data_IF_268416544827
#
_entry.id   IF_268416544827
#
_cell.length_a   1.000
_cell.length_b   1.000
_cell.length_c   1.000
_cell.angle_alpha   90.00
_cell.angle_beta   90.00
_cell.angle_gamma   90.00
#
_symmetry.space_group_name_H-M   'P 1'
#
loop_
_entity.id
_entity.type
_entity.pdbx_description
1 polymer ?
#
# COMPACT_ATOMS: atom_id res chain seq x y z
N UNK A 1 -26.76 -4.43 16.25
CA UNK A 1 -25.56 -5.21 15.31
C UNK A 1 -25.33 -3.82 14.44
N UNK A 2 -24.00 -3.39 15.16
CA UNK A 2 -23.52 -2.25 14.10
C UNK A 2 -22.73 -2.77 12.56
N UNK A 3 -23.46 -2.61 11.97
CA UNK A 3 -23.20 -3.14 10.25
C UNK A 3 -21.61 -2.51 9.49
N UNK A 4 -20.68 -2.61 10.24
CA UNK A 4 -19.45 -2.21 9.36
C UNK A 4 -19.24 -3.14 9.29
N UNK A 5 -18.59 -2.69 7.53
CA UNK A 5 -18.35 -3.33 6.52
C UNK A 5 -16.78 -3.27 6.76
N UNK A 6 -15.92 -4.38 5.98
CA UNK A 6 -14.12 -4.54 6.18
C UNK A 6 -14.02 -5.19 4.50
N UNK A 7 -13.35 -4.50 4.20
CA UNK A 7 -12.59 -4.53 2.32
C UNK A 7 -11.42 -5.72 2.66
N UNK A 8 -11.47 -6.22 1.59
CA UNK A 8 -10.53 -7.41 1.75
C UNK A 8 -9.50 -7.48 0.10
N UNK A 9 -8.40 -7.30 -0.48
CA UNK A 9 -7.99 -7.46 -1.50
C UNK A 9 -6.41 -8.03 -1.31
N UNK A 10 -6.14 -9.01 -2.55
CA UNK A 10 -5.27 -9.34 -2.70
C UNK A 10 -4.09 -8.66 -3.64
N UNK A 11 -2.75 -8.56 -3.38
CA UNK A 11 -1.94 -7.78 -4.05
C UNK A 11 -0.65 -8.60 -4.53
N UNK A 12 -0.55 -7.86 -5.75
CA UNK A 12 1.08 -8.44 -6.13
C UNK A 12 1.65 -7.02 -6.30
N UNK A 13 3.15 -7.30 -5.61
CA UNK A 13 3.63 -6.20 -5.30
C UNK A 13 5.07 -6.55 -5.97
N UNK A 14 5.12 -5.10 -6.94
CA UNK A 14 6.57 -5.26 -7.41
C UNK A 14 7.97 -4.76 -6.67
N UNK A 15 8.85 -4.45 -6.88
CA UNK A 15 10.00 -3.52 -6.68
C UNK A 15 9.25 -2.13 -6.54
N UNK A 16 9.66 -1.28 -5.23
CA UNK A 16 9.81 0.16 -4.70
C UNK A 16 8.24 0.04 -5.02
N UNK A 17 7.79 -0.11 -3.97
CA UNK A 17 5.98 -0.20 -3.70
C UNK A 17 5.07 0.24 -2.37
N UNK A 18 5.23 1.66 -2.74
CA UNK A 18 4.33 2.37 -1.82
C UNK A 18 4.79 3.44 -1.04
N UNK A 19 5.33 4.51 -1.07
CA UNK A 19 5.49 5.79 -0.51
C UNK A 19 4.89 6.25 1.20
N UNK A 20 5.45 6.53 1.65
CA UNK A 20 4.77 6.62 3.12
C UNK A 20 3.49 7.58 3.32
N UNK A 21 2.92 6.57 3.99
CA UNK A 21 1.67 7.30 4.10
C UNK A 21 0.55 6.89 5.55
N UNK A 22 -0.45 7.72 5.79
CA UNK A 22 -1.43 6.84 6.84
C UNK A 22 -2.77 7.01 6.06
N UNK A 23 -3.34 6.19 7.10
CA UNK A 23 -4.62 5.89 6.89
C UNK A 23 -5.64 6.23 8.24
N UNK A 24 -7.27 6.30 7.87
CA UNK A 24 -8.41 6.55 9.35
C UNK A 24 -8.55 5.39 9.55
N UNK A 25 -8.45 4.58 9.18
CA UNK A 25 -8.91 3.06 9.66
C UNK A 25 -7.77 2.13 9.80
N UNK A 26 -8.31 1.02 10.26
CA UNK A 26 -6.84 -0.07 10.53
C UNK A 26 -6.38 -0.57 9.36
N UNK A 27 -5.31 -1.11 8.85
CA UNK A 27 -4.89 -1.51 7.77
C UNK A 27 -4.02 -2.81 8.38
N UNK A 28 -4.22 -3.88 7.73
CA UNK A 28 -3.39 -5.02 8.37
C UNK A 28 -3.02 -5.84 6.61
N UNK A 29 -1.83 -6.46 6.91
CA UNK A 29 -1.54 -7.22 5.62
C UNK A 29 -1.21 -8.87 6.66
N UNK A 30 -1.72 -9.52 5.45
CA UNK A 30 -0.93 -11.20 5.71
C UNK A 30 -0.42 -11.46 4.44
N UNK A 31 0.86 -11.74 4.71
CA UNK A 31 2.18 -12.33 3.52
C UNK A 31 1.47 -14.02 2.82
N UNK A 32 1.07 -13.95 1.92
CA UNK A 32 0.46 -14.76 1.08
C UNK A 32 2.10 -15.34 0.42
N UNK A 33 2.97 -15.08 -0.42
CA UNK A 33 3.84 -15.58 -1.26
C UNK A 33 4.96 -14.60 -1.38
N UNK A 34 6.48 -14.61 -1.50
CA UNK A 34 7.09 -13.79 -1.64
C UNK A 34 7.90 -12.70 -0.24
N UNK A 35 8.62 -12.09 0.21
CA UNK A 35 8.81 -10.77 1.14
C UNK A 35 8.18 -9.20 1.04
N UNK A 36 7.35 -9.09 1.61
CA UNK A 36 7.33 -7.63 1.98
C UNK A 36 7.66 -7.02 2.97
N UNK A 37 8.66 -5.95 2.93
CA UNK A 37 8.88 -5.10 4.08
C UNK A 37 7.86 -3.94 4.11
N UNK A 38 7.50 -3.98 5.69
CA UNK A 38 6.72 -2.76 6.26
C UNK A 38 7.02 -1.78 6.85
N UNK A 39 8.01 -0.75 7.04
CA UNK A 39 8.20 0.60 7.92
C UNK A 39 7.04 0.87 8.55
N UNK A 40 7.27 1.19 10.04
CA UNK A 40 5.82 1.13 10.89
C UNK A 40 6.43 2.08 11.90
N UNK A 41 6.68 3.49 12.07
CA UNK A 41 7.08 4.37 13.22
C UNK A 41 8.22 4.11 13.15
N UNK A 42 9.04 4.25 12.03
CA UNK A 42 10.35 3.59 11.94
C UNK A 42 10.89 2.22 12.59
N UNK A 43 10.44 1.44 12.86
CA UNK A 43 10.74 -0.12 12.65
C UNK A 43 10.48 -0.69 11.62
N UNK A 44 10.80 -1.67 10.94
CA UNK A 44 11.20 -2.48 9.76
C UNK A 44 10.69 -3.94 9.96
N UNK A 45 9.05 -4.37 9.25
CA UNK A 45 8.97 -5.81 9.76
C UNK A 45 8.95 -6.63 8.47
N UNK A 46 9.51 -7.47 8.35
CA UNK A 46 9.55 -8.43 7.01
C UNK A 46 7.89 -9.30 6.76
N UNK A 47 7.28 -8.97 6.36
CA UNK A 47 6.43 -10.19 6.01
C UNK A 47 6.54 -11.37 4.97
N UNK A 48 6.73 -12.39 5.48
CA UNK A 48 7.34 -13.48 4.96
C UNK A 48 5.13 -14.67 5.11
N UNK A 49 5.49 -15.53 4.13
CA UNK A 49 4.23 -16.40 4.00
C UNK A 49 3.80 -16.90 5.51
N UNK A 50 2.24 -16.54 5.68
CA UNK A 50 1.52 -16.72 6.99
C UNK A 50 2.44 -15.37 7.98
N UNK A 51 2.56 -14.62 7.81
CA UNK A 51 2.95 -13.40 8.94
C UNK A 51 1.76 -12.45 8.75
N UNK A 52 1.71 -11.97 9.84
CA UNK A 52 0.20 -10.56 9.92
C UNK A 52 0.72 -9.84 10.52
N UNK A 53 0.51 -8.21 10.12
CA UNK A 53 1.06 -6.95 10.89
C UNK A 53 -0.66 -6.29 10.78
N UNK A 54 -0.76 -5.68 11.56
CA UNK A 54 -1.91 -4.52 12.11
C UNK A 54 -1.35 -3.59 12.01
N UNK A 55 -1.46 -2.16 11.47
CA UNK A 55 -1.42 -1.09 11.60
C UNK A 55 -2.81 -0.04 12.00
N UNK A 56 -2.42 0.35 12.94
CA UNK A 56 -3.58 1.56 13.98
C UNK A 56 -3.82 2.34 12.88
N UNK A 57 -4.91 3.00 13.26
CA UNK A 57 -5.00 4.49 12.31
C UNK A 57 -4.40 5.72 12.58
N UNK A 58 -3.78 6.53 11.33
CA UNK A 58 -2.77 7.42 12.01
C UNK A 58 -1.61 6.96 12.25
N UNK A 59 -1.37 6.37 12.20
CA UNK A 59 0.03 5.65 11.82
C UNK A 59 0.87 5.36 10.38
N UNK A 60 1.66 6.23 10.80
CA UNK A 60 2.69 6.35 9.11
C UNK A 60 3.11 4.94 9.26
N UNK A 61 3.14 4.39 7.68
CA UNK A 61 3.75 3.59 7.26
C UNK A 61 4.17 3.32 5.84
N UNK A 62 5.02 2.92 5.43
CA UNK A 62 5.13 2.51 3.88
C UNK A 62 5.56 0.96 3.25
N UNK A 63 5.74 0.52 2.11
CA UNK A 63 5.92 -0.37 1.90
C UNK A 63 6.98 -0.27 1.20
N UNK A 64 8.07 -1.85 1.03
CA UNK A 64 8.86 -2.42 -0.08
C UNK A 64 8.95 -3.44 -0.85
N UNK A 65 8.68 -3.67 -1.29
CA UNK A 65 9.23 -5.45 -2.00
C UNK A 65 11.35 -5.51 -2.23
N UNK A 66 11.67 -6.31 -1.27
CA UNK A 66 13.45 -5.83 -1.48
C UNK A 66 14.03 -6.76 -2.48
N UNK A 67 13.48 -7.63 -2.99
CA UNK A 67 13.57 -8.81 -4.02
C UNK A 67 13.06 -8.35 -5.68
N UNK A 68 13.81 -9.07 -6.51
CA UNK A 68 13.71 -8.95 -7.67
C UNK A 68 11.85 -9.93 -8.54
N UNK A 69 11.77 -10.66 -7.42
CA UNK A 69 10.39 -11.54 -7.38
C UNK A 69 9.66 -10.95 -6.87
N UNK A 70 8.03 -11.03 -7.07
CA UNK A 70 6.91 -10.42 -6.54
C UNK A 70 6.59 -11.19 -5.03
N UNK A 71 5.68 -9.82 -4.62
CA UNK A 71 5.08 -10.52 -3.24
C UNK A 71 3.95 -10.43 -3.21
N UNK A 72 3.26 -10.90 -2.75
CA UNK A 72 1.57 -11.57 -2.62
C UNK A 72 0.96 -11.29 -1.43
N UNK A 73 -0.01 -10.70 -0.76
CA UNK A 73 -0.14 -10.25 0.58
C UNK A 73 -2.02 -9.93 0.15
N UNK A 74 -2.24 -10.15 1.63
CA UNK A 74 -3.74 -9.84 1.45
C UNK A 74 -3.63 -8.59 2.69
N UNK A 75 -4.30 -7.58 1.67
CA UNK A 75 -4.73 -6.42 2.28
C UNK A 75 -6.00 -6.30 2.84
N UNK A 76 -6.16 -6.02 3.87
CA UNK A 76 -7.26 -5.98 5.30
C UNK A 76 -7.39 -4.39 5.56
N UNK A 77 -8.88 -3.96 4.81
CA UNK A 77 -9.20 -2.77 5.65
C UNK A 77 -10.22 -2.66 6.35
N UNK A 78 -10.12 -1.74 7.72
CA UNK A 78 -11.37 -2.16 8.37
C UNK A 78 -11.42 -1.34 9.45
N UNK A 79 -12.54 -0.29 9.57
CA UNK A 79 -14.25 -0.49 9.06
C UNK A 79 -13.70 0.19 7.56
N UNK A 80 -14.27 0.01 6.25
CA UNK A 80 -14.37 0.57 5.24
C UNK A 80 -14.10 -0.07 3.94
N UNK A 81 -13.85 0.65 3.08
CA UNK A 81 -13.33 0.11 1.42
C UNK A 81 -12.58 1.45 0.58
N UNK A 82 -11.69 2.13 1.64
CA UNK A 82 -11.37 3.05 0.74
C UNK A 82 -10.26 2.70 -0.13
N UNK A 83 -9.23 1.80 -0.01
CA UNK A 83 -8.13 0.76 -0.45
C UNK A 83 -9.42 0.66 -1.94
N UNK A 84 -9.88 -0.04 -2.10
CA UNK A 84 -11.08 -0.18 -3.35
C UNK A 84 -11.31 0.62 -4.51
N UNK A 85 -11.99 1.91 -3.00
CA UNK A 85 -12.01 3.19 -4.43
C UNK A 85 -10.81 3.56 -4.91
N UNK A 86 -9.85 3.66 -3.99
CA UNK A 86 -8.57 4.27 -4.38
C UNK A 86 -7.69 3.64 -5.61
N UNK A 87 -7.40 2.30 -5.37
CA UNK A 87 -6.99 1.40 -6.69
C UNK A 87 -8.07 1.50 -7.99
N UNK A 88 -9.14 1.46 -7.89
CA UNK A 88 -10.16 1.48 -8.48
C UNK A 88 -10.28 2.67 -9.63
N UNK A 89 -9.76 4.16 -8.59
CA UNK A 89 -10.06 5.61 -9.22
C UNK A 89 -8.39 5.88 -9.74
N UNK A 90 -7.16 4.99 -9.34
CA UNK A 90 -6.17 5.40 -9.64
C UNK A 90 -5.64 4.41 -10.69
N UNK A 91 -5.42 3.61 -10.73
CA UNK A 91 -5.22 2.09 -11.12
C UNK A 91 -6.04 2.17 -12.79
N UNK A 92 -5.78 1.39 -13.71
CA UNK A 92 -6.00 0.71 -15.01
C UNK A 92 -6.49 -0.31 -14.74
N UNK A 93 -7.41 -0.73 -15.21
CA UNK A 93 -7.55 -2.61 -14.98
C UNK A 93 -6.77 -3.06 -15.80
N UNK A 94 -6.16 -4.18 -15.10
CA UNK A 94 -5.39 -5.73 -16.15
C UNK A 94 -6.08 -6.81 -16.78
N UNK A 95 -5.85 -6.97 -17.90
CA UNK A 95 -6.67 -8.10 -18.43
C UNK A 95 -6.18 -9.28 -18.45
N UNK A 96 -4.42 -9.45 -17.87
CA UNK A 96 -3.28 -10.46 -17.66
C UNK A 96 -2.95 -10.16 -16.17
N UNK A 97 -3.57 -10.39 -15.19
CA UNK A 97 -2.72 -10.37 -13.86
C UNK A 97 -1.55 -10.91 -13.58
N UNK A 98 -1.31 -11.89 -14.68
CA UNK A 98 -0.01 -13.01 -14.87
C UNK A 98 0.95 -12.39 -15.21
N UNK A 99 0.80 -11.21 -16.17
CA UNK A 99 1.90 -10.80 -16.70
C UNK A 99 1.12 -9.14 -16.87
N UNK A 100 1.71 -8.70 -15.83
CA UNK A 100 0.80 -6.89 -15.73
C UNK A 100 2.37 -6.22 -16.81
N UNK A 101 1.15 -4.94 -17.20
CA UNK A 101 2.13 -4.45 -17.84
C UNK A 101 3.04 -3.11 -17.15
N UNK A 102 4.32 -3.28 -17.52
CA UNK A 102 5.13 -2.26 -16.51
C UNK A 102 4.93 -0.99 -17.36
N UNK A 103 5.00 -0.43 -15.83
CA UNK A 103 4.23 0.80 -15.68
C UNK A 103 5.75 2.18 -16.81
N UNK A 104 5.14 2.67 -17.73
CA UNK A 104 6.55 3.20 -18.42
C UNK A 104 6.73 4.21 -17.22
N UNK A 105 6.03 4.88 -16.68
CA UNK A 105 6.54 5.93 -15.09
C UNK A 105 5.21 6.06 -14.22
N UNK A 106 6.00 6.19 -12.90
CA UNK A 106 5.21 6.60 -11.98
C UNK A 106 3.76 7.75 -11.76
N UNK A 107 2.54 7.28 -11.76
CA UNK A 107 2.07 8.30 -11.32
C UNK A 107 2.34 9.68 -10.78
N UNK A 108 2.44 10.87 -11.10
CA UNK A 108 2.17 12.09 -10.59
C UNK A 108 2.24 12.16 -8.69
N UNK A 109 2.55 12.45 -8.44
CA UNK A 109 2.54 12.79 -7.08
C UNK A 109 1.35 13.69 -6.72
N UNK A 110 1.01 14.81 -7.03
CA UNK A 110 -0.24 15.83 -6.97
C UNK A 110 -1.45 14.69 -7.08
N UNK A 111 -1.19 13.75 -8.19
CA UNK A 111 -2.92 12.74 -8.44
C UNK A 111 -2.88 11.62 -7.43
N UNK A 112 -1.99 11.43 -6.83
CA UNK A 112 -1.88 10.01 -6.11
C UNK A 112 -2.26 11.22 -4.54
N UNK A 113 -1.73 11.77 -4.38
CA UNK A 113 -2.18 12.89 -3.12
C UNK A 113 -4.13 13.10 -3.52
N UNK A 114 -4.05 13.82 -4.31
CA UNK A 114 -5.33 14.05 -4.50
C UNK A 114 -6.80 12.73 -4.63
N UNK A 115 -6.06 11.82 -5.12
CA UNK A 115 -6.96 10.34 -4.92
C UNK A 115 -6.86 10.09 -3.81
N UNK A 116 -5.57 9.87 -2.74
CA UNK A 116 -5.52 9.09 -2.19
C UNK A 116 -6.18 10.51 -0.52
N UNK A 117 -6.22 11.63 -0.42
CA UNK A 117 -7.45 12.35 0.54
C UNK A 117 -8.90 12.28 0.35
N UNK A 118 -9.38 11.72 -1.35
CA UNK A 118 -10.51 11.40 -1.16
C UNK A 118 -11.28 10.50 -0.71
N UNK A 119 -10.31 9.50 -0.64
CA UNK A 119 -10.39 7.97 -0.17
C UNK A 119 -10.18 8.26 1.50
N UNK A 120 -9.55 9.05 2.09
CA UNK A 120 -9.24 9.03 3.74
C UNK A 120 -7.66 8.77 3.84
N UNK A 121 -7.14 8.15 2.92
CA UNK A 121 -5.37 8.44 3.10
C UNK A 121 -5.04 9.46 3.03
N UNK A 122 -3.43 9.73 3.63
CA UNK A 122 -2.63 10.97 3.44
C UNK A 122 -1.32 10.63 3.20
N UNK A 123 -1.00 10.97 2.15
CA UNK A 123 0.41 10.66 1.51
C UNK A 123 1.64 11.36 1.68
N UNK A 124 2.98 11.32 2.71
CA UNK A 124 3.60 12.15 3.12
C UNK A 124 4.04 12.24 1.28
N UNK A 125 4.97 14.06 1.28
CA UNK A 125 5.84 14.55 0.27
C UNK A 125 6.90 13.48 0.21
N UNK A 126 7.36 13.60 -1.20
CA UNK A 126 8.90 13.13 -0.90
C UNK A 126 10.12 13.48 -0.16
N UNK A 127 11.17 12.56 0.48
CA UNK A 127 11.93 13.39 1.23
C UNK A 127 12.78 14.44 0.40
N UNK A 128 12.67 15.87 0.75
CA UNK A 128 13.09 16.86 -0.09
C UNK A 128 14.87 16.34 0.24
N UNK A 129 15.00 16.29 -0.83
CA UNK A 129 17.31 16.19 -0.72
C UNK A 129 18.08 17.08 -0.42
N UNK A 130 18.30 16.80 1.00
CA UNK A 130 19.06 18.30 1.29
C UNK A 130 20.07 18.19 0.66
N UNK A 131 20.03 19.38 -0.09
CA UNK A 131 21.32 19.53 -0.85
C UNK A 131 22.51 19.49 0.35
N UNK A 132 23.42 18.87 0.18
CA UNK A 132 24.55 18.96 0.30
C UNK A 132 25.59 19.82 -0.14
N UNK A 133 25.37 21.00 1.68
CA UNK A 133 26.20 22.08 0.68
C UNK A 133 27.51 21.91 1.67
#
# INVERSE_FOLDING_TARGET
MCGQRSTCLTSTVATGCSPPHSEKTHEAFYGLDGILEVEVGGQRYRLEPGAFLSIQPGVVHSLHNPGPDWARVLTIVSPGSQHDRFFSTLGEPIEDPANPPQPSEPPSFERVQQVAHSCGMDFLPPPQRESLA
#
